data_IF_274051363620
#
_entry.id   IF_274051363620
#
_cell.length_a   1.000
_cell.length_b   1.000
_cell.length_c   1.000
_cell.angle_alpha   90.00
_cell.angle_beta   90.00
_cell.angle_gamma   90.00
#
_symmetry.space_group_name_H-M   'P 1'
#
loop_
_entity.id
_entity.type
_entity.pdbx_description
1 polymer ?
#
# COMPACT_ATOMS: atom_id res chain seq x y z
N UNK A 1 12.81 -5.22 -41.05
CA UNK A 1 11.51 -6.09 -41.56
C UNK A 1 11.32 -6.43 -39.91
N UNK A 2 10.51 -5.77 -39.55
CA UNK A 2 9.98 -6.26 -38.01
C UNK A 2 8.98 -7.13 -37.70
N UNK A 3 9.28 -8.54 -37.18
CA UNK A 3 8.44 -9.23 -37.21
C UNK A 3 7.20 -8.77 -36.14
N UNK A 4 6.21 -8.87 -37.02
CA UNK A 4 4.81 -8.48 -36.61
C UNK A 4 4.29 -10.14 -35.82
N UNK A 5 4.20 -10.17 -34.11
CA UNK A 5 3.85 -11.26 -33.67
C UNK A 5 2.59 -11.66 -34.49
N UNK A 6 1.95 -13.00 -34.32
CA UNK A 6 0.78 -13.75 -34.75
C UNK A 6 -0.14 -13.39 -33.90
N UNK A 7 -1.26 -13.08 -34.28
CA UNK A 7 -2.33 -12.61 -33.41
C UNK A 7 -2.50 -13.54 -31.75
N UNK A 8 -2.25 -14.79 -32.22
CA UNK A 8 -2.23 -15.33 -30.89
C UNK A 8 -1.20 -15.29 -29.83
N UNK A 9 -0.09 -14.62 -30.52
CA UNK A 9 1.21 -14.51 -29.63
C UNK A 9 0.62 -13.06 -29.26
N UNK A 10 -0.52 -12.18 -29.28
CA UNK A 10 -0.31 -10.91 -29.04
C UNK A 10 -1.49 -11.00 -27.86
N UNK A 11 -2.65 -12.14 -28.12
CA UNK A 11 -3.46 -12.45 -26.89
C UNK A 11 -2.84 -13.40 -26.29
N UNK A 12 -2.18 -13.73 -26.14
CA UNK A 12 -0.90 -14.64 -25.00
C UNK A 12 -0.45 -13.89 -24.20
N UNK A 13 0.26 -12.56 -25.12
CA UNK A 13 1.01 -11.70 -24.46
C UNK A 13 0.21 -10.74 -23.78
N UNK A 14 -1.22 -10.53 -24.05
CA UNK A 14 -2.30 -9.63 -23.34
C UNK A 14 -2.93 -10.57 -22.30
N UNK A 15 -3.15 -11.72 -22.35
CA UNK A 15 -3.51 -12.51 -21.34
C UNK A 15 -2.40 -12.78 -19.75
N UNK A 16 -1.36 -13.26 -20.28
CA UNK A 16 -0.50 -12.70 -19.42
C UNK A 16 0.16 -11.34 -18.79
N UNK A 17 -0.37 -10.45 -19.12
CA UNK A 17 -0.31 -9.08 -18.71
C UNK A 17 -1.35 -8.99 -17.33
N UNK A 18 -2.41 -8.92 -17.98
CA UNK A 18 -3.73 -9.52 -17.31
C UNK A 18 -3.72 -10.18 -15.87
N UNK A 19 -3.07 -11.37 -16.21
CA UNK A 19 -3.37 -12.32 -14.98
C UNK A 19 -2.12 -12.02 -13.98
N UNK A 20 -0.90 -10.87 -14.32
CA UNK A 20 -0.07 -10.38 -13.58
C UNK A 20 -0.27 -9.45 -13.01
N UNK A 21 -1.53 -8.46 -13.90
CA UNK A 21 -1.81 -7.43 -12.87
C UNK A 21 -3.03 -8.14 -11.63
N UNK A 22 -3.59 -9.23 -12.29
CA UNK A 22 -4.88 -9.64 -10.90
C UNK A 22 -3.84 -10.13 -9.66
N UNK A 23 -2.77 -11.04 -10.08
CA UNK A 23 -1.77 -11.38 -9.13
C UNK A 23 -1.58 -10.41 -8.16
N UNK A 24 -0.54 -9.04 -8.99
CA UNK A 24 -0.48 -7.98 -8.10
C UNK A 24 -1.48 -7.09 -7.35
N UNK A 25 -2.86 -7.32 -8.10
CA UNK A 25 -3.47 -6.16 -7.27
C UNK A 25 -3.79 -7.21 -5.73
N UNK A 26 -4.25 -8.65 -5.60
CA UNK A 26 -4.18 -9.82 -5.15
C UNK A 26 -3.45 -9.60 -3.90
N UNK A 27 -1.84 -9.34 -4.25
CA UNK A 27 -0.77 -9.35 -3.25
C UNK A 27 -0.60 -8.11 -2.59
N UNK A 28 -0.94 -6.21 -3.46
CA UNK A 28 -1.44 -5.81 -2.72
C UNK A 28 -2.18 -5.74 -1.48
N UNK A 29 -3.71 -6.59 -2.02
CA UNK A 29 -5.10 -6.52 -0.86
C UNK A 29 -4.19 -7.20 0.35
N UNK A 30 -3.29 -8.50 0.14
CA UNK A 30 -2.80 -9.41 1.27
C UNK A 30 -2.24 -8.33 2.29
N UNK A 31 -1.10 -7.52 1.83
CA UNK A 31 -0.31 -6.22 2.42
C UNK A 31 -1.15 -5.06 2.99
N UNK A 32 -2.29 -4.70 2.15
CA UNK A 32 -3.22 -3.65 2.68
C UNK A 32 -3.64 -3.97 4.05
N UNK A 33 -4.84 -5.60 4.15
CA UNK A 33 -4.94 -5.84 5.36
C UNK A 33 -4.03 -6.10 6.46
N UNK A 34 -2.81 -6.20 6.05
CA UNK A 34 -1.65 -6.49 7.01
C UNK A 34 -1.50 -5.15 7.95
N UNK A 35 -1.25 -4.28 6.75
CA UNK A 35 -1.26 -2.64 7.08
C UNK A 35 -1.94 -2.29 8.07
N UNK A 36 -3.36 -2.77 7.81
CA UNK A 36 -4.77 -2.05 8.45
C UNK A 36 -4.68 -2.82 9.59
N UNK A 37 -4.49 -4.13 9.96
CA UNK A 37 -4.36 -4.70 10.82
C UNK A 37 -3.19 -4.80 11.87
N UNK A 38 -2.61 -4.25 11.53
CA UNK A 38 -1.00 -4.15 12.46
C UNK A 38 -0.97 -2.65 12.63
N UNK A 39 -0.80 -1.98 11.79
CA UNK A 39 0.10 -0.40 12.11
C UNK A 39 -1.59 0.66 12.12
N UNK A 40 -2.50 0.83 10.46
CA UNK A 40 -3.10 1.89 11.10
C UNK A 40 -4.10 1.82 12.46
N UNK A 41 -4.75 0.73 12.81
CA UNK A 41 -5.97 0.50 14.20
C UNK A 41 -4.97 1.47 15.08
N UNK A 42 -3.86 1.61 15.32
CA UNK A 42 -3.01 2.06 16.85
C UNK A 42 -2.02 3.15 15.94
N UNK A 43 -2.42 4.27 15.18
CA UNK A 43 -2.54 5.33 14.76
C UNK A 43 -3.02 6.43 15.58
N UNK A 44 -2.28 7.30 16.39
CA UNK A 44 -3.34 7.82 16.95
C UNK A 44 -3.95 9.21 16.32
N UNK A 45 -5.04 9.28 16.53
CA UNK A 45 -6.62 10.36 15.73
C UNK A 45 -5.59 11.87 15.85
N UNK A 46 -5.21 12.06 16.96
CA UNK A 46 -4.91 13.13 17.30
C UNK A 46 -3.19 13.60 16.35
N UNK A 47 -2.37 12.70 16.83
CA UNK A 47 -0.86 13.27 17.26
C UNK A 47 -0.62 12.59 15.71
N UNK A 48 -1.08 11.51 15.23
CA UNK A 48 -0.73 11.11 13.67
C UNK A 48 0.93 9.96 14.13
N UNK A 49 0.71 9.68 15.43
CA UNK A 49 2.22 8.63 15.82
C UNK A 49 1.67 7.42 16.21
N UNK A 50 2.66 6.82 16.10
CA UNK A 50 2.28 4.85 16.43
C UNK A 50 3.41 4.65 17.97
N UNK A 51 2.44 3.74 18.69
CA UNK A 51 3.39 3.26 20.16
C UNK A 51 3.83 2.22 19.81
N UNK A 52 4.86 2.11 20.53
CA UNK A 52 6.23 0.94 20.45
C UNK A 52 5.67 -0.03 20.90
N UNK A 53 4.25 -0.52 21.56
CA UNK A 53 3.57 -1.76 21.97
C UNK A 53 2.56 -1.73 21.33
N UNK A 54 1.69 -2.40 21.14
CA UNK A 54 0.20 -2.67 20.53
C UNK A 54 -0.64 -2.34 21.77
N UNK A 55 -0.09 -2.44 23.33
CA UNK A 55 -0.90 -2.23 24.25
C UNK A 55 -1.08 -0.64 24.51
N UNK A 56 0.24 -0.02 24.03
CA UNK A 56 0.15 1.19 24.42
C UNK A 56 -0.93 2.07 23.55
N UNK A 57 -1.87 2.76 23.87
CA UNK A 57 -2.19 3.85 23.28
C UNK A 57 -2.20 5.14 23.72
N UNK A 58 -1.50 5.97 24.52
CA UNK A 58 -1.71 6.82 25.37
C UNK A 58 0.16 7.90 24.66
N UNK A 59 1.17 6.58 24.49
CA UNK A 59 2.36 7.44 24.39
C UNK A 59 2.76 6.72 23.03
N UNK A 60 2.87 7.91 22.20
CA UNK A 60 3.68 7.85 20.27
C UNK A 60 5.25 7.62 20.80
N UNK A 61 5.49 6.50 19.94
CA UNK A 61 6.96 6.64 19.78
C UNK A 61 7.22 7.26 18.05
N UNK A 62 8.40 8.20 18.43
CA UNK A 62 8.84 8.92 16.69
C UNK A 62 9.83 7.87 15.70
N UNK A 63 10.20 7.08 16.68
CA UNK A 63 10.93 6.02 15.87
C UNK A 63 10.05 4.82 15.28
N UNK A 64 9.48 4.41 15.92
CA UNK A 64 8.33 3.33 15.59
C UNK A 64 7.59 4.23 14.52
N UNK A 65 7.12 5.20 14.96
CA UNK A 65 6.16 6.05 13.72
C UNK A 65 6.39 6.14 12.48
N UNK A 66 8.12 7.16 12.34
CA UNK A 66 8.73 6.71 10.83
C UNK A 66 8.95 5.10 10.13
N UNK A 67 8.74 4.30 11.00
CA UNK A 67 9.00 2.51 10.55
C UNK A 67 7.66 2.20 9.93
N UNK A 68 6.49 2.85 10.43
CA UNK A 68 5.42 2.73 10.24
C UNK A 68 4.47 2.99 8.94
N UNK A 69 5.59 4.63 9.26
CA UNK A 69 4.75 5.68 8.06
C UNK A 69 5.35 4.86 6.81
N UNK A 70 7.04 4.82 6.84
CA UNK A 70 7.82 4.68 5.34
C UNK A 70 6.73 2.81 5.03
N UNK A 71 6.53 1.97 6.26
CA UNK A 71 5.62 0.97 5.71
C UNK A 71 4.18 1.03 5.07
N UNK A 72 3.75 2.26 5.40
CA UNK A 72 2.37 2.87 4.82
C UNK A 72 2.82 3.37 3.51
N UNK A 73 3.48 4.16 3.49
CA UNK A 73 3.71 4.84 2.27
C UNK A 73 4.33 4.44 1.33
N UNK A 74 4.80 3.25 1.02
CA UNK A 74 5.25 2.02 0.44
C UNK A 74 4.31 1.32 -0.30
N UNK A 75 3.40 1.16 0.53
CA UNK A 75 2.18 0.29 0.14
C UNK A 75 1.37 1.16 -1.03
N UNK A 76 1.54 2.67 -0.30
CA UNK A 76 0.70 3.48 -0.87
C UNK A 76 1.09 3.89 -2.26
N UNK A 77 2.75 4.01 -2.40
CA UNK A 77 3.04 4.50 -3.71
C UNK A 77 3.06 2.95 -4.59
N UNK A 78 2.99 1.63 -3.94
CA UNK A 78 2.47 0.41 -4.82
C UNK A 78 0.98 0.63 -5.60
N UNK A 79 0.23 1.14 -5.04
CA UNK A 79 -1.15 1.42 -5.09
C UNK A 79 -1.69 2.32 -6.30
N UNK A 80 -0.81 3.30 -6.21
CA UNK A 80 -1.06 4.95 -6.94
C UNK A 80 -0.38 4.34 -8.32
N UNK A 81 0.74 3.17 -8.33
CA UNK A 81 1.10 2.98 -9.93
C UNK A 81 0.48 2.24 -10.87
N UNK A 82 -1.18 1.42 -9.95
CA UNK A 82 -1.86 0.24 -10.43
C UNK A 82 -3.21 0.93 -10.82
N UNK A 83 -3.47 2.10 -10.39
CA UNK A 83 -4.45 3.30 -10.46
C UNK A 83 -5.72 2.53 -10.35
N UNK A 84 -6.00 1.48 -9.95
CA UNK A 84 -7.43 0.79 -9.10
C UNK A 84 -7.57 0.48 -7.86
N UNK A 85 -7.33 1.06 -7.23
CA UNK A 85 -7.12 0.67 -5.63
C UNK A 85 -8.45 0.98 -4.94
N UNK A 86 -9.38 1.34 -5.56
CA UNK A 86 -11.08 1.56 -5.26
C UNK A 86 -11.06 2.42 -3.78
N UNK A 87 -10.06 3.90 -3.67
CA UNK A 87 -9.95 4.90 -2.20
C UNK A 87 -8.17 4.07 -1.53
N UNK A 88 -7.99 3.35 -1.28
CA UNK A 88 -6.62 2.57 -0.80
C UNK A 88 -5.73 3.35 -0.24
N UNK A 89 -5.49 4.13 -1.95
CA UNK A 89 -4.21 5.16 -1.70
C UNK A 89 -4.67 6.38 -0.98
N UNK A 90 -5.57 6.98 -1.26
CA UNK A 90 -6.25 7.87 -0.66
C UNK A 90 -6.33 7.98 1.05
N UNK A 91 -6.73 6.80 1.62
CA UNK A 91 -6.33 6.05 2.92
C UNK A 91 -5.13 6.10 3.62
N UNK A 92 -4.16 5.41 2.72
CA UNK A 92 -2.55 5.10 2.88
C UNK A 92 -2.08 6.33 3.27
N UNK A 93 -2.31 7.23 2.12
CA UNK A 93 -1.38 8.46 1.83
C UNK A 93 -1.84 9.72 2.95
N UNK A 94 -3.22 9.42 3.30
CA UNK A 94 -3.28 10.45 4.34
C UNK A 94 -2.93 10.17 6.03
N UNK A 95 -2.79 8.51 5.84
CA UNK A 95 -2.58 8.21 7.48
C UNK A 95 -1.04 8.82 7.03
N UNK A 96 -0.24 8.37 6.58
CA UNK A 96 1.24 8.71 6.22
C UNK A 96 1.74 10.80 6.29
N UNK A 97 0.49 11.16 5.63
CA UNK A 97 1.01 12.58 5.76
C UNK A 97 0.70 12.86 7.75
N UNK A 98 -0.24 12.17 8.00
CA UNK A 98 -0.55 12.90 9.48
C UNK A 98 0.85 11.94 10.53
N UNK A 99 0.84 11.39 10.30
CA UNK A 99 2.47 10.75 10.53
C UNK A 99 3.25 11.85 10.87
N UNK A 100 3.64 12.21 9.61
CA UNK A 100 5.20 13.03 9.04
C UNK A 100 5.18 14.27 9.08
N UNK A 101 3.78 15.29 9.18
CA UNK A 101 3.63 16.47 9.01
C UNK A 101 3.60 17.04 10.52
N UNK A 102 3.55 15.88 11.57
CA UNK A 102 3.03 17.37 12.59
C UNK A 102 1.77 17.63 13.27
#
# INVERSE_FOLDING_TARGET
MIRQGSIDDINAQQFLKISNYEDTVRQLDIYYAIVKRQLLRFQSPITGLFPVLSSDLHIGSVRDSVYCAAAVWGLYQAYRRIDDDRGKSHELGQSTVKCMRG
#
